data_IF_055052742915
#
_entry.id   IF_055052742915
#
_cell.length_a   1.000
_cell.length_b   1.000
_cell.length_c   1.000
_cell.angle_alpha   90.00
_cell.angle_beta   90.00
_cell.angle_gamma   90.00
#
_symmetry.space_group_name_H-M   'P 1'
#
loop_
_entity.id
_entity.type
_entity.pdbx_description
1 polymer ?
#
# COMPACT_ATOMS: atom_id res chain seq x y z
N UNK A 1 -4.55 -13.89 12.53
CA UNK A 1 -5.74 -13.07 12.64
C UNK A 1 -6.86 -13.76 11.66
N UNK A 2 -7.66 -13.05 12.56
CA UNK A 2 -9.37 -13.73 12.18
C UNK A 2 -9.36 -12.97 10.29
N UNK A 3 -9.88 -13.94 10.07
CA UNK A 3 -10.41 -13.66 8.39
C UNK A 3 -11.84 -13.70 8.34
N UNK A 4 -12.24 -12.31 7.62
CA UNK A 4 -13.48 -11.89 6.79
C UNK A 4 -13.56 -11.96 5.40
N UNK A 5 -14.32 -12.71 4.82
CA UNK A 5 -14.60 -13.00 2.76
C UNK A 5 -15.80 -12.07 3.01
N UNK A 6 -15.57 -10.78 1.99
CA UNK A 6 -17.07 -10.19 1.29
C UNK A 6 -16.39 -10.35 0.06
N UNK A 7 -17.90 -9.76 -0.44
CA UNK A 7 -18.29 -9.70 -2.01
C UNK A 7 -17.95 -8.32 -2.69
N UNK A 8 -17.43 -7.83 -3.40
CA UNK A 8 -17.67 -6.29 -4.59
C UNK A 8 -18.38 -7.04 -5.72
N UNK A 9 -19.20 -7.18 -5.86
CA UNK A 9 -19.24 -7.50 -7.28
C UNK A 9 -19.18 -8.93 -7.44
N UNK A 10 -18.41 -9.54 -8.50
CA UNK A 10 -18.17 -11.21 -8.89
C UNK A 10 -16.94 -11.61 -7.95
N UNK A 11 -15.88 -10.39 -7.35
CA UNK A 11 -14.62 -10.72 -6.38
C UNK A 11 -14.53 -11.01 -4.95
N UNK A 12 -14.40 -11.76 -4.73
CA UNK A 12 -14.66 -12.14 -3.10
C UNK A 12 -13.06 -11.37 -2.70
N UNK A 13 -13.01 -10.83 -1.71
CA UNK A 13 -12.18 -10.01 -0.81
C UNK A 13 -12.02 -10.70 0.72
N UNK A 14 -10.48 -10.78 0.93
CA UNK A 14 -9.92 -11.45 2.12
C UNK A 14 -9.40 -10.37 2.82
N UNK A 15 -10.15 -10.08 4.21
CA UNK A 15 -9.44 -9.04 4.94
C UNK A 15 -9.48 -9.52 6.70
N UNK A 16 -8.12 -9.25 6.54
CA UNK A 16 -7.95 -9.74 7.79
C UNK A 16 -8.89 -8.37 9.16
N UNK A 17 -9.09 -9.12 10.13
CA UNK A 17 -9.50 -8.53 11.49
C UNK A 17 -9.35 -8.59 12.59
N UNK A 18 -8.71 -7.81 12.92
CA UNK A 18 -7.89 -7.96 14.77
C UNK A 18 -8.08 -7.03 15.17
N UNK A 19 -8.01 -6.98 16.87
CA UNK A 19 -8.34 -5.84 18.10
C UNK A 19 -9.93 -6.43 18.60
N UNK A 20 -10.17 -4.98 19.54
CA UNK A 20 -11.58 -5.03 19.83
C UNK A 20 -12.96 -4.77 18.72
N UNK A 21 -13.45 -5.77 18.14
CA UNK A 21 -14.45 -5.70 17.34
C UNK A 21 -15.11 -3.93 17.89
N UNK A 22 -15.90 -3.62 18.89
CA UNK A 22 -16.18 -2.19 19.29
C UNK A 22 -15.50 -0.98 18.80
N UNK A 23 -13.88 -0.81 18.88
CA UNK A 23 -13.29 -0.30 18.62
C UNK A 23 -13.20 0.11 17.27
N UNK A 24 -12.62 1.59 16.92
CA UNK A 24 -12.88 2.53 16.00
C UNK A 24 -11.56 1.43 14.64
N UNK A 25 -12.26 1.81 13.88
CA UNK A 25 -11.53 1.12 12.49
C UNK A 25 -10.97 1.89 12.02
N UNK A 26 -9.31 1.24 11.58
CA UNK A 26 -8.19 1.30 11.06
C UNK A 26 -8.37 0.41 9.63
N UNK A 27 -8.07 0.58 8.40
CA UNK A 27 -7.82 -0.34 7.45
C UNK A 27 -6.63 0.14 6.72
N UNK A 28 -5.71 -1.02 6.85
CA UNK A 28 -4.35 -1.10 5.95
C UNK A 28 -4.61 -1.60 4.58
N UNK A 29 -3.77 -0.75 3.88
CA UNK A 29 -3.94 -1.46 2.31
C UNK A 29 -2.51 -1.59 1.79
N UNK A 30 -2.15 -2.18 1.18
CA UNK A 30 -0.85 -2.88 0.91
C UNK A 30 -0.55 -2.06 -0.78
N UNK A 31 0.67 -2.39 -1.41
CA UNK A 31 1.37 -2.16 -2.33
C UNK A 31 0.89 -2.89 -3.10
N UNK A 32 1.36 -2.29 -5.40
CA UNK A 32 0.93 -3.51 -6.10
C UNK A 32 1.25 -4.95 -6.16
N UNK A 33 2.63 -4.97 -5.23
CA UNK A 33 3.16 -6.50 -5.16
C UNK A 33 2.89 -7.29 -3.81
N UNK A 34 1.86 -6.59 -3.20
CA UNK A 34 2.12 -7.07 -1.93
C UNK A 34 1.11 -7.80 -1.38
N UNK A 35 0.58 -7.76 0.02
CA UNK A 35 -1.08 -8.28 0.37
C UNK A 35 -0.90 -7.67 1.90
N UNK A 36 -1.99 -8.03 2.58
CA UNK A 36 -2.15 -7.41 3.92
C UNK A 36 -1.42 -8.44 4.89
N UNK A 37 -0.83 -9.02 4.70
CA UNK A 37 0.52 -9.33 5.75
C UNK A 37 1.92 -8.32 5.65
N UNK A 38 1.83 -7.53 5.01
CA UNK A 38 3.32 -6.32 4.84
C UNK A 38 2.73 -5.89 6.36
N UNK A 39 1.58 -5.45 7.27
CA UNK A 39 1.37 -4.33 7.90
C UNK A 39 1.43 -5.51 9.39
N UNK A 40 1.86 -7.02 9.24
CA UNK A 40 1.74 -7.24 10.62
C UNK A 40 2.56 -7.04 11.52
N UNK A 41 3.70 -6.26 11.20
CA UNK A 41 4.55 -5.47 12.27
C UNK A 41 3.92 -4.77 13.05
N UNK A 42 3.09 -4.04 12.41
CA UNK A 42 2.56 -2.77 12.97
C UNK A 42 0.97 -2.91 14.00
N UNK A 43 0.37 -4.20 13.20
CA UNK A 43 -0.87 -4.49 13.89
C UNK A 43 -0.87 -4.81 15.59
N UNK A 44 0.31 -4.92 16.64
CA UNK A 44 0.32 -5.04 17.97
C UNK A 44 0.01 -3.95 18.31
N UNK A 45 0.81 -2.91 17.71
CA UNK A 45 1.04 -1.47 18.01
C UNK A 45 -0.62 -0.72 18.02
N UNK A 46 -1.30 -0.98 17.44
CA UNK A 46 -2.70 -0.81 16.78
C UNK A 46 -3.78 -1.20 17.72
N UNK A 47 -3.51 -2.70 17.73
CA UNK A 47 -5.23 -3.16 18.66
C UNK A 47 -5.47 -3.24 19.50
N UNK A 48 -4.44 -2.01 20.24
CA UNK A 48 -4.79 -1.87 21.68
C UNK A 48 -6.03 -0.54 21.88
N UNK A 49 -6.33 -0.13 20.86
CA UNK A 49 -6.88 0.57 20.67
C UNK A 49 -8.34 0.78 19.33
N UNK A 50 -7.83 0.10 18.62
CA UNK A 50 -8.42 0.00 17.07
C UNK A 50 -8.81 -1.66 16.79
N UNK A 51 -9.76 -1.64 16.10
CA UNK A 51 -10.01 -2.58 15.30
C UNK A 51 -9.56 -2.24 13.89
N UNK A 52 -8.33 -3.27 13.93
CA UNK A 52 -7.49 -3.23 12.54
C UNK A 52 -8.04 -4.11 11.34
N UNK A 53 -8.15 -3.39 10.27
CA UNK A 53 -8.33 -4.62 8.74
C UNK A 53 -7.16 -4.33 7.78
N UNK A 54 -6.60 -5.14 7.59
CA UNK A 54 -6.17 -5.39 6.36
C UNK A 54 -6.58 -6.00 5.38
N UNK A 55 -6.81 -5.30 4.18
CA UNK A 55 -7.15 -5.95 2.58
C UNK A 55 -6.00 -6.47 2.18
N UNK A 56 -6.93 -7.75 1.36
CA UNK A 56 -6.09 -8.18 0.09
C UNK A 56 -7.07 -7.48 -1.13
N UNK A 57 -5.95 -6.62 -1.78
CA UNK A 57 -6.60 -6.48 -2.84
C UNK A 57 -7.20 -7.46 -4.37
N UNK A 58 -7.97 -7.27 -4.91
CA UNK A 58 -8.10 -8.39 -5.72
C UNK A 58 -7.28 -8.33 -6.79
N UNK A 59 -6.56 -10.06 -7.00
CA UNK A 59 -5.42 -10.04 -7.48
C UNK A 59 -4.15 -10.64 -6.70
N UNK A 60 -4.11 -10.02 -5.25
CA UNK A 60 -3.29 -10.50 -4.06
C UNK A 60 -3.89 -11.33 -2.92
N UNK A 61 -2.81 -11.69 -2.71
CA UNK A 61 -3.27 -12.39 -1.11
C UNK A 61 -3.97 -13.58 -1.68
N UNK A 62 -5.00 -14.07 -1.00
CA UNK A 62 -6.04 -14.70 -0.41
C UNK A 62 -7.66 -13.92 -1.19
N UNK A 63 -7.54 -12.96 -1.92
CA UNK A 63 -8.60 -12.44 -2.86
C UNK A 63 -8.63 -12.87 -4.05
N UNK A 64 -10.01 -13.22 -4.25
CA UNK A 64 -10.13 -13.54 -6.18
C UNK A 64 -9.15 -12.80 -6.86
N UNK A 65 -8.84 -13.53 -8.13
CA UNK A 65 -8.15 -13.08 -9.58
C UNK A 65 -9.08 -12.83 -10.26
N UNK A 66 -8.95 -11.04 -10.75
CA UNK A 66 -9.98 -10.53 -11.35
C UNK A 66 -9.83 -10.52 -13.11
N UNK A 67 -8.96 -11.37 -13.62
CA UNK A 67 -8.30 -11.54 -15.05
C UNK A 67 -7.76 -10.59 -15.44
N UNK A 68 -8.54 -9.50 -16.29
CA UNK A 68 -7.96 -8.44 -16.88
C UNK A 68 -8.76 -6.72 -16.02
N UNK A 69 -9.52 -7.09 -14.82
CA UNK A 69 -10.06 -6.28 -14.37
C UNK A 69 -9.36 -5.38 -13.38
N UNK A 70 -8.00 -5.35 -13.49
CA UNK A 70 -7.13 -4.49 -12.55
C UNK A 70 -6.89 -2.90 -13.24
N UNK A 71 -7.66 -2.27 -12.10
CA UNK A 71 -7.92 -0.88 -12.74
C UNK A 71 -8.25 0.00 -11.53
N UNK A 72 -7.93 1.23 -11.35
CA UNK A 72 -7.48 1.96 -10.18
C UNK A 72 -9.22 1.97 -9.77
N UNK A 73 -10.13 2.04 -10.21
CA UNK A 73 -11.54 2.18 -9.77
C UNK A 73 -11.74 0.89 -9.22
N UNK A 74 -11.27 -0.25 -9.92
CA UNK A 74 -11.80 -1.53 -9.27
C UNK A 74 -11.17 -1.65 -7.75
N UNK A 75 -9.75 -1.11 -7.44
CA UNK A 75 -8.81 -1.30 -5.86
C UNK A 75 -10.24 -0.01 -5.60
N UNK A 76 -10.13 0.78 -5.29
CA UNK A 76 -10.94 2.36 -4.98
C UNK A 76 -12.48 1.46 -4.59
N UNK A 77 -12.48 0.67 -5.39
CA UNK A 77 -14.12 0.13 -4.93
C UNK A 77 -14.05 -1.34 -4.15
N UNK A 78 -12.60 -2.03 -4.37
CA UNK A 78 -12.21 -3.27 -3.21
C UNK A 78 -12.41 -1.99 -2.08
N UNK A 79 -11.34 -0.97 -1.66
CA UNK A 79 -11.76 -0.53 0.10
C UNK A 79 -12.91 0.24 0.40
N UNK A 80 -13.69 1.04 -0.73
CA UNK A 80 -14.87 0.87 -0.02
C UNK A 80 -16.06 0.01 0.35
N UNK A 81 -15.98 -1.37 -0.47
CA UNK A 81 -16.53 -2.66 0.05
C UNK A 81 -16.10 -3.49 1.59
N UNK A 82 -14.72 -3.08 2.08
CA UNK A 82 -14.14 -2.67 3.31
C UNK A 82 -15.27 -2.09 3.82
N UNK A 83 -14.92 -0.40 3.93
CA UNK A 83 -15.33 0.73 4.70
C UNK A 83 -16.61 0.43 4.88
N UNK A 84 -17.47 -0.10 3.96
CA UNK A 84 -19.16 -0.08 3.52
C UNK A 84 -19.67 -1.28 4.86
N UNK A 85 -18.86 -2.81 4.13
CA UNK A 85 -19.79 -4.11 4.72
C UNK A 85 -18.59 -4.57 5.98
N UNK A 86 -17.69 -4.29 6.52
CA UNK A 86 -16.92 -4.56 7.37
C UNK A 86 -16.95 -3.52 8.78
N UNK A 87 -16.49 -1.93 8.77
CA UNK A 87 -15.47 -0.82 8.96
C UNK A 87 -17.12 -0.98 10.09
N UNK A 88 -17.65 -0.57 9.22
CA UNK A 88 -19.34 0.00 9.45
C UNK A 88 -19.32 1.14 10.36
N UNK A 89 -18.13 2.36 9.69
CA UNK A 89 -18.28 3.33 10.45
C UNK A 89 -17.15 4.09 10.01
N UNK A 90 -16.85 5.29 10.34
CA UNK A 90 -15.65 6.02 9.23
C UNK A 90 -14.38 5.65 10.04
N UNK A 91 -13.34 4.69 9.47
CA UNK A 91 -12.41 4.73 9.59
C UNK A 91 -11.15 5.39 9.08
N UNK A 92 -10.10 5.35 9.92
CA UNK A 92 -8.50 5.33 9.61
C UNK A 92 -7.99 4.71 8.50
N UNK A 93 -7.54 5.63 7.47
CA UNK A 93 -7.40 4.53 6.70
C UNK A 93 -5.60 5.07 6.19
N UNK A 94 -4.77 3.52 6.06
CA UNK A 94 -3.50 3.56 6.20
C UNK A 94 -2.88 2.86 4.94
N UNK A 95 -2.15 3.59 3.93
CA UNK A 95 -2.05 2.61 2.28
C UNK A 95 -0.76 3.01 1.76
N UNK A 96 -0.02 1.89 1.61
CA UNK A 96 1.50 1.79 0.95
C UNK A 96 1.47 2.65 -0.35
N UNK A 97 2.53 2.98 -1.54
CA UNK A 97 2.24 2.88 -2.77
C UNK A 97 0.96 2.48 -3.38
N UNK A 98 0.34 1.59 -4.01
CA UNK A 98 -1.09 1.67 -4.69
C UNK A 98 -1.95 1.71 -3.59
N UNK A 99 -1.73 1.02 -2.56
CA UNK A 99 -2.90 1.41 -1.04
C UNK A 99 -2.80 2.85 -0.88
N UNK A 100 -1.40 3.84 -0.92
CA UNK A 100 -1.69 4.81 -0.29
C UNK A 100 -2.79 5.52 -1.63
N UNK A 101 -2.27 5.40 -2.82
CA UNK A 101 -2.92 6.33 -4.12
C UNK A 101 -4.64 6.20 -3.83
N UNK A 102 -4.51 4.60 -3.44
CA UNK A 102 -6.09 4.70 -3.32
C UNK A 102 -6.96 5.49 -2.14
N UNK A 103 -5.59 5.41 -0.91
CA UNK A 103 -6.08 6.26 0.37
C UNK A 103 -6.72 7.31 -0.31
N UNK A 104 -5.58 8.27 -0.64
CA UNK A 104 -6.03 9.58 -1.70
C UNK A 104 -7.10 9.82 -2.45
N UNK A 105 -7.40 8.83 -3.20
CA UNK A 105 -8.77 8.77 -3.73
C UNK A 105 -10.34 8.67 -2.73
N UNK A 106 -9.70 7.99 -1.94
CA UNK A 106 -10.87 7.93 -0.74
C UNK A 106 -10.93 9.29 -0.10
N UNK A 107 -9.78 9.94 0.27
CA UNK A 107 -9.70 11.49 1.08
C UNK A 107 -10.50 12.25 0.18
N UNK A 108 -10.41 12.47 -1.05
CA UNK A 108 -10.89 13.36 -2.27
C UNK A 108 -12.57 13.03 -2.37
N UNK A 109 -12.69 11.62 -2.40
CA UNK A 109 -13.82 11.65 -3.16
C UNK A 109 -15.17 10.95 -2.02
N UNK A 110 -14.77 10.09 -1.08
CA UNK A 110 -15.39 9.69 0.12
C UNK A 110 -14.86 10.24 1.62
N UNK A 111 -14.87 11.38 1.77
CA UNK A 111 -14.09 11.80 2.48
C UNK A 111 -15.70 11.26 4.08
N UNK A 112 -16.40 11.55 3.80
CA UNK A 112 -17.15 10.72 5.19
C UNK A 112 -17.07 9.69 5.58
N UNK A 113 -16.74 8.76 5.14
CA UNK A 113 -15.68 6.77 5.09
C UNK A 113 -14.90 7.06 5.92
N UNK A 114 -14.12 8.50 6.26
CA UNK A 114 -12.92 8.29 6.53
C UNK A 114 -12.80 9.31 8.16
N UNK A 115 -11.85 8.91 9.07
CA UNK A 115 -11.36 9.88 10.38
C UNK A 115 -10.24 10.43 9.73
N UNK A 116 -8.89 9.98 9.01
CA UNK A 116 -7.50 10.43 8.61
C UNK A 116 -7.43 9.62 7.53
N UNK A 117 -6.88 10.02 6.64
CA UNK A 117 -5.80 9.49 5.68
C UNK A 117 -4.57 9.84 5.85
N UNK A 118 -3.52 8.01 5.63
CA UNK A 118 -2.15 8.34 5.94
C UNK A 118 -1.14 7.54 4.59
N UNK A 119 -0.42 8.00 3.74
CA UNK A 119 -0.15 7.59 2.84
C UNK A 119 1.22 7.32 2.64
N UNK A 120 1.82 6.31 2.30
CA UNK A 120 3.00 5.89 2.36
C UNK A 120 3.78 6.29 1.12
N UNK A 121 4.30 6.64 0.57
CA UNK A 121 5.05 6.58 -0.91
C UNK A 121 3.83 6.68 -2.10
N UNK A 122 3.00 7.10 -1.77
CA UNK A 122 2.10 6.92 -2.96
C UNK A 122 2.27 7.67 -4.37
N UNK A 123 1.77 6.92 -5.13
CA UNK A 123 2.29 7.30 -7.01
C UNK A 123 0.94 8.59 -7.23
N UNK A 124 1.14 9.71 -7.00
CA UNK A 124 -0.07 10.75 -6.72
C UNK A 124 0.11 11.19 -8.14
N UNK A 125 0.56 11.53 -8.99
CA UNK A 125 0.83 11.63 -10.35
C UNK A 125 0.80 10.62 -11.69
N UNK A 126 0.17 9.22 -10.65
CA UNK A 126 -0.50 8.25 -11.96
C UNK A 126 -1.56 8.45 -12.74
N UNK A 127 -2.00 8.44 -13.82
CA UNK A 127 -2.59 7.59 -14.58
C UNK A 127 -2.88 8.79 -15.86
N UNK A 128 -3.45 8.50 -17.13
CA UNK A 128 -3.59 9.68 -17.81
C UNK A 128 -2.71 9.97 -19.13
N UNK A 129 -1.23 9.52 -18.66
CA UNK A 129 -0.58 9.87 -19.84
C UNK A 129 -0.02 8.86 -21.13
N UNK A 130 -0.51 7.99 -21.10
CA UNK A 130 -0.42 6.61 -21.79
C UNK A 130 1.41 6.63 -22.32
N UNK A 131 1.99 6.50 -21.11
CA UNK A 131 3.31 6.39 -21.13
C UNK A 131 3.65 5.35 -19.70
N UNK A 132 4.52 3.96 -19.65
CA UNK A 132 3.95 3.38 -18.35
C UNK A 132 4.37 4.19 -17.59
N UNK A 133 4.13 3.81 -16.72
CA UNK A 133 3.67 4.22 -15.42
C UNK A 133 5.52 4.20 -14.61
N UNK A 134 5.72 5.22 -13.68
CA UNK A 134 7.16 5.03 -13.52
C UNK A 134 7.97 5.02 -14.64
N UNK A 135 8.27 5.35 -15.70
CA UNK A 135 8.95 6.25 -16.38
C UNK A 135 10.61 6.81 -15.85
N UNK A 136 11.20 5.80 -16.07
CA UNK A 136 12.77 6.28 -15.59
C UNK A 136 12.95 5.88 -13.92
N UNK A 137 11.82 5.38 -13.59
CA UNK A 137 11.71 4.78 -11.50
C UNK A 137 12.57 3.04 -12.09
N UNK A 138 13.40 2.77 -10.93
CA UNK A 138 13.82 1.76 -11.45
C UNK A 138 12.66 0.25 -11.08
N UNK A 139 11.87 0.58 -10.01
CA UNK A 139 10.43 -0.30 -10.33
C UNK A 139 10.23 -0.90 -11.18
N UNK A 140 10.47 -0.14 -12.40
CA UNK A 140 9.44 -0.45 -13.62
C UNK A 140 10.26 -1.99 -14.64
N UNK A 141 11.33 -1.78 -13.92
CA UNK A 141 12.17 -3.34 -14.53
C UNK A 141 12.05 -4.04 -13.45
N UNK A 142 11.54 -3.76 -12.19
CA UNK A 142 11.62 -5.00 -11.27
C UNK A 142 10.06 -5.72 -11.71
N UNK A 143 9.31 -4.85 -11.96
CA UNK A 143 7.68 -5.02 -12.52
C UNK A 143 7.96 -6.08 -13.20
N UNK A 144 8.68 -5.39 -14.68
CA UNK A 144 8.71 -6.29 -16.09
C UNK A 144 9.04 -7.81 -15.07
N UNK A 145 10.02 -7.95 -14.22
CA UNK A 145 10.90 -8.83 -14.02
C UNK A 145 9.69 -9.80 -13.56
N UNK A 146 9.35 -9.30 -12.78
CA UNK A 146 8.19 -10.36 -11.44
C UNK A 146 7.21 -10.42 -12.17
N UNK A 147 6.65 -9.63 -13.54
CA UNK A 147 5.44 -9.94 -14.30
C UNK A 147 6.17 -11.39 -15.39
N UNK A 148 6.77 -11.63 -15.45
CA UNK A 148 7.44 -13.05 -15.83
C UNK A 148 8.00 -13.78 -15.21
N UNK A 149 8.36 -13.47 -13.93
CA UNK A 149 9.06 -14.73 -13.00
C UNK A 149 7.89 -15.11 -11.63
N UNK A 150 7.04 -14.34 -12.01
CA UNK A 150 6.05 -14.92 -10.75
C UNK A 150 5.37 -16.33 -10.84
N UNK A 151 4.90 -16.27 -12.25
CA UNK A 151 4.16 -17.34 -12.81
C UNK A 151 4.86 -18.54 -12.24
N UNK A 152 6.24 -18.34 -12.88
CA UNK A 152 7.60 -19.87 -13.12
C UNK A 152 7.25 -20.03 -11.82
N UNK A 153 7.78 -19.17 -10.94
CA UNK A 153 7.74 -19.16 -9.29
C UNK A 153 7.13 -20.20 -8.56
N UNK A 154 5.65 -19.60 -9.27
CA UNK A 154 4.22 -20.31 -8.48
C UNK A 154 3.96 -21.66 -9.17
N UNK A 155 4.85 -21.83 -10.09
CA UNK A 155 4.41 -23.30 -10.98
C UNK A 155 5.82 -24.35 -10.18
N UNK A 156 6.83 -23.99 -9.73
CA UNK A 156 7.83 -24.25 -9.03
C UNK A 156 8.07 -25.29 -7.92
N UNK A 157 6.52 -24.60 -7.53
CA UNK A 157 6.43 -25.29 -5.57
C UNK A 157 7.19 -24.73 -4.71
N UNK A 158 8.15 -23.90 -5.22
CA UNK A 158 9.16 -23.31 -4.07
C UNK A 158 8.62 -22.65 -2.81
N UNK A 159 8.65 -23.17 -1.59
CA UNK A 159 8.27 -22.68 -0.60
C UNK A 159 8.72 -21.12 -0.31
N UNK A 160 7.71 -20.70 0.62
CA UNK A 160 8.39 -19.25 1.12
C UNK A 160 9.29 -19.03 1.76
N UNK A 161 10.02 -19.62 2.41
CA UNK A 161 11.32 -20.19 3.32
C UNK A 161 12.36 -19.95 2.23
N UNK A 162 12.69 -20.98 1.56
CA UNK A 162 13.29 -20.90 0.38
C UNK A 162 13.22 -19.92 -0.63
N UNK A 163 12.02 -18.95 -1.06
CA UNK A 163 11.84 -17.95 -1.71
C UNK A 163 12.87 -16.85 -1.00
N UNK A 164 12.28 -16.85 0.15
CA UNK A 164 12.29 -15.65 1.12
C UNK A 164 14.48 -15.62 1.26
N UNK A 165 14.69 -16.91 1.59
CA UNK A 165 16.18 -16.83 1.22
C UNK A 165 17.10 -16.49 0.31
N UNK A 166 16.25 -16.60 -1.08
CA UNK A 166 16.46 -16.17 -2.51
C UNK A 166 16.61 -14.59 -2.43
N UNK A 167 15.72 -13.81 -2.25
CA UNK A 167 15.56 -12.79 -1.78
C UNK A 167 16.25 -12.31 -1.03
N UNK A 168 16.91 -12.83 -0.06
CA UNK A 168 17.71 -11.98 0.76
C UNK A 168 18.98 -11.68 0.66
N UNK A 169 19.16 -12.50 -0.17
CA UNK A 169 20.51 -12.48 -1.31
C UNK A 169 20.53 -11.41 -3.24
N UNK A 170 19.23 -10.90 -2.56
CA UNK A 170 19.08 -10.39 -3.99
C UNK A 170 19.55 -8.64 -4.10
N UNK A 171 19.56 -8.57 -5.01
CA UNK A 171 20.46 -6.95 -4.99
C UNK A 171 19.34 -5.87 -4.56
N UNK A 172 19.41 -5.00 -3.71
CA UNK A 172 18.89 -3.95 -3.63
C UNK A 172 18.97 -2.72 -3.71
N UNK A 173 17.72 -2.15 -4.85
CA UNK A 173 18.29 -0.49 -5.22
C UNK A 173 18.54 0.21 -4.43
N UNK A 174 19.06 0.23 -3.18
CA UNK A 174 19.38 1.36 -2.25
C UNK A 174 20.89 0.58 -2.14
N UNK A 175 21.39 -0.30 -2.42
CA UNK A 175 22.88 -0.91 -2.83
C UNK A 175 22.92 -2.18 -1.62
N UNK A 176 23.91 -2.83 -1.91
CA UNK A 176 23.36 -4.18 -0.62
C UNK A 176 22.47 -5.35 -1.37
N UNK A 177 22.54 -5.92 -0.57
CA UNK A 177 21.49 -6.91 -0.75
C UNK A 177 19.81 -6.65 0.49
N UNK A 178 18.72 -7.06 -0.35
CA UNK A 178 17.56 -7.00 0.55
C UNK A 178 18.08 -7.43 2.45
N UNK A 179 18.76 -9.00 2.52
CA UNK A 179 18.88 -9.05 3.77
C UNK A 179 20.15 -7.70 4.69
N UNK A 180 20.12 -7.06 3.50
CA UNK A 180 20.99 -5.74 4.72
C UNK A 180 20.59 -4.41 4.63
N UNK A 181 19.30 -4.39 3.99
CA UNK A 181 18.36 -3.21 4.07
C UNK A 181 16.95 -3.23 4.57
N UNK A 182 16.19 -4.88 4.77
CA UNK A 182 15.11 -5.29 4.70
C UNK A 182 14.80 -5.56 6.33
N UNK A 183 13.33 -5.73 7.15
CA UNK A 183 13.72 -6.61 8.22
C UNK A 183 13.54 -7.88 7.22
N UNK A 184 13.60 -9.06 8.19
CA UNK A 184 13.39 -10.37 8.02
C UNK A 184 12.22 -10.55 7.44
N UNK A 185 11.31 -10.50 8.66
CA UNK A 185 9.37 -10.38 8.27
C UNK A 185 9.39 -9.79 6.85
N UNK A 186 9.06 -8.24 6.67
CA UNK A 186 9.30 -7.83 5.64
C UNK A 186 9.75 -8.69 3.78
N UNK A 187 10.98 -9.50 4.36
CA UNK A 187 11.25 -10.32 3.05
C UNK A 187 10.21 -11.86 2.70
N UNK A 188 9.79 -11.97 4.43
CA UNK A 188 9.25 -13.50 4.05
C UNK A 188 7.83 -13.07 3.93
N UNK A 189 7.31 -11.99 4.32
CA UNK A 189 5.98 -11.41 3.65
C UNK A 189 6.06 -11.02 2.14
N UNK A 190 7.27 -10.44 1.26
CA UNK A 190 7.07 -10.15 0.36
C UNK A 190 7.34 -11.99 -0.91
N UNK A 191 7.96 -12.82 0.12
CA UNK A 191 8.20 -14.55 -0.92
C UNK A 191 7.13 -14.65 -0.91
N UNK A 192 5.62 -14.61 0.23
CA UNK A 192 4.57 -14.97 0.22
C UNK A 192 3.46 -14.43 -0.78
N UNK A 193 3.80 -12.99 -0.65
CA UNK A 193 3.25 -12.16 -1.89
C UNK A 193 3.74 -12.66 -3.33
N UNK A 194 4.54 -13.04 -3.56
CA UNK A 194 5.10 -13.04 -4.83
C UNK A 194 4.40 -14.81 -5.73
N UNK A 195 4.29 -16.05 -4.42
CA UNK A 195 3.66 -17.03 -4.34
C UNK A 195 2.21 -16.66 -4.69
N UNK A 196 1.60 -15.82 -4.09
CA UNK A 196 -0.04 -15.53 -3.77
C UNK A 196 -0.40 -14.60 -5.11
N UNK A 197 0.17 -13.72 -5.77
CA UNK A 197 0.16 -13.15 -6.66
C UNK A 197 -0.21 -13.25 -8.08
N UNK A 198 -1.69 -12.40 -8.70
CA UNK A 198 -2.20 -12.42 -10.00
C UNK A 198 -0.67 -11.81 -10.99
N UNK A 199 0.04 -12.29 -11.66
CA UNK A 199 1.14 -11.32 -11.95
C UNK A 199 0.57 -10.34 -13.11
N UNK A 200 -0.85 -10.73 -13.78
CA UNK A 200 -1.55 -9.57 -14.32
C UNK A 200 -1.82 -8.50 -13.78
N UNK A 201 -1.66 -7.79 -12.56
CA UNK A 201 -2.13 -6.60 -12.19
C UNK A 201 -0.78 -5.92 -12.51
N UNK A 202 -0.05 -6.34 -12.73
CA UNK A 202 1.45 -5.04 -13.30
C UNK A 202 0.84 -4.88 -14.77
N UNK A 203 0.32 -5.47 -15.80
CA UNK A 203 -0.34 -5.02 -16.59
C UNK A 203 -0.09 -3.82 -16.92
N UNK A 204 -1.24 -3.11 -16.35
CA UNK A 204 -1.66 -1.58 -16.54
C UNK A 204 -0.45 -0.43 -16.29
N UNK A 205 0.19 -1.01 -15.09
CA UNK A 205 1.47 -0.33 -15.04
C UNK A 205 2.58 -0.21 -16.10
N UNK A 206 2.80 -1.45 -16.63
CA UNK A 206 3.79 -2.01 -17.86
C UNK A 206 3.16 -1.43 -19.17
N UNK A 207 2.08 -1.62 -19.03
CA UNK A 207 1.61 -0.34 -20.35
C UNK A 207 1.23 0.94 -20.43
N UNK A 208 1.33 1.61 -19.35
CA UNK A 208 0.77 2.71 -19.05
C UNK A 208 -0.83 2.86 -19.32
N UNK A 209 -1.54 2.02 -19.86
CA UNK A 209 -2.98 2.31 -19.68
C UNK A 209 -3.48 1.92 -18.11
N UNK A 210 -3.45 3.19 -17.30
CA UNK A 210 -3.78 3.25 -16.26
C UNK A 210 -4.93 4.47 -15.56
N UNK A 211 -6.08 4.11 -15.35
CA UNK A 211 -7.10 5.27 -15.36
C UNK A 211 -6.82 6.02 -14.28
N UNK A 212 -6.49 7.56 -14.10
CA UNK A 212 -6.12 8.21 -13.09
C UNK A 212 -6.88 7.97 -11.87
N UNK A 213 -6.08 7.98 -10.64
CA UNK A 213 -6.61 7.94 -9.34
C UNK A 213 -7.25 8.86 -8.76
N UNK A 214 -6.71 10.09 -9.04
CA UNK A 214 -6.79 11.59 -8.21
C UNK A 214 -7.52 12.70 -9.67
N UNK A 215 -8.08 13.64 -8.60
CA UNK A 215 -8.12 14.92 -9.35
C UNK A 215 -7.05 15.88 -9.13
N UNK A 216 -6.34 16.77 -9.62
CA UNK A 216 -5.07 17.01 -9.18
C UNK A 216 -6.17 18.86 -8.59
N UNK A 217 -6.65 19.20 -8.69
CA UNK A 217 -7.96 20.01 -8.55
C UNK A 217 -8.90 19.78 -6.87
N UNK A 218 -9.07 18.36 -6.61
CA UNK A 218 -9.54 17.91 -5.48
C UNK A 218 -8.99 18.29 -4.42
N UNK A 219 -9.12 18.75 -3.02
CA UNK A 219 -8.44 18.69 -1.72
C UNK A 219 -8.42 16.89 -1.26
N UNK A 220 -7.93 16.93 0.01
CA UNK A 220 -7.86 15.74 0.16
C UNK A 220 -8.84 16.07 2.03
N UNK A 221 -10.02 16.04 1.83
CA UNK A 221 -11.32 16.63 2.66
C UNK A 221 -11.18 16.19 3.77
N UNK A 222 -10.16 14.88 4.35
CA UNK A 222 -9.85 14.72 6.37
C UNK A 222 -8.04 14.90 6.38
N UNK A 223 -7.89 15.44 7.55
CA UNK A 223 -6.47 14.97 8.05
C UNK A 223 -6.04 13.94 7.33
N UNK A 224 -4.56 14.58 6.61
CA UNK A 224 -3.80 13.72 5.58
C UNK A 224 -2.51 13.82 6.50
N UNK A 225 -1.44 12.63 6.09
CA UNK A 225 -0.38 12.26 6.06
C UNK A 225 0.15 11.96 5.00
N UNK A 226 0.96 12.75 3.91
CA UNK A 226 1.52 11.90 3.04
C UNK A 226 3.49 11.71 3.65
N UNK A 227 3.70 10.23 3.42
CA UNK A 227 5.16 10.44 3.83
C UNK A 227 5.84 10.12 2.37
N UNK A 228 6.98 10.64 1.96
CA UNK A 228 7.23 10.25 0.73
C UNK A 228 9.01 9.52 1.21
N UNK A 229 9.39 8.54 0.56
CA UNK A 229 10.55 7.83 0.48
C UNK A 229 11.86 9.61 0.26
N UNK A 230 13.11 8.97 0.72
CA UNK A 230 13.99 10.48 0.11
C UNK A 230 14.02 10.32 -1.90
N UNK A 231 13.90 11.55 -2.29
CA UNK A 231 13.36 11.52 -3.42
C UNK A 231 15.04 11.40 -4.55
N UNK A 232 16.26 11.38 -3.64
CA UNK A 232 17.11 11.20 -4.20
C UNK A 232 17.43 9.28 -4.69
N UNK A 233 16.50 8.42 -3.75
CA UNK A 233 16.17 7.02 -4.07
C UNK A 233 15.70 6.41 -5.45
N UNK A 234 16.61 6.10 -5.95
CA UNK A 234 16.18 5.57 -8.12
C UNK A 234 14.67 4.74 -7.95
N UNK A 235 14.05 4.08 -6.82
CA UNK A 235 12.96 3.40 -6.23
C UNK A 235 11.91 4.24 -5.45
N UNK A 236 12.15 5.48 -5.20
CA UNK A 236 11.32 6.50 -4.57
C UNK A 236 10.27 6.90 -5.66
N UNK A 237 8.83 6.80 -5.01
CA UNK A 237 7.81 6.94 -6.21
C UNK A 237 7.02 8.07 -5.75
N UNK A 238 6.84 8.50 -4.23
CA UNK A 238 6.44 10.43 -4.20
C UNK A 238 6.95 11.31 -3.96
N UNK A 239 6.46 12.05 -5.58
CA UNK A 239 7.82 13.41 -5.25
C UNK A 239 7.31 14.42 -4.25
N UNK A 240 8.10 14.76 -3.64
CA UNK A 240 7.64 15.58 -2.30
C UNK A 240 7.30 17.29 -3.40
N UNK A 241 7.16 17.30 -4.10
CA UNK A 241 6.82 18.15 -4.97
C UNK A 241 4.99 17.72 -5.53
N UNK A 242 5.01 17.11 -5.93
CA UNK A 242 4.05 16.03 -5.94
C UNK A 242 2.98 16.08 -4.75
N UNK A 243 3.45 15.74 -3.68
CA UNK A 243 2.58 15.66 -2.56
C UNK A 243 2.52 17.20 -2.09
N UNK A 244 3.30 18.37 -1.80
CA UNK A 244 3.14 19.58 -1.58
C UNK A 244 1.80 20.20 -2.70
N UNK A 245 1.97 20.31 -4.01
CA UNK A 245 0.43 19.99 -4.93
C UNK A 245 -0.55 20.15 -4.32
N UNK A 246 -1.00 19.16 -3.20
CA UNK A 246 -2.07 18.24 -3.12
C UNK A 246 -2.30 18.68 -1.39
N UNK A 247 -1.15 19.23 -0.58
CA UNK A 247 -0.92 20.26 0.44
C UNK A 247 -1.40 21.25 0.43
N UNK A 248 -1.12 22.11 -0.67
CA UNK A 248 -0.98 23.82 -0.74
C UNK A 248 -2.94 23.68 -0.80
N UNK A 249 -3.75 22.70 -1.29
CA UNK A 249 -4.86 22.86 -1.51
C UNK A 249 -5.75 22.31 0.07
N UNK A 250 -5.09 21.77 0.60
CA UNK A 250 -5.25 20.89 1.45
C UNK A 250 -4.97 21.38 2.87
N UNK A 251 -6.10 21.84 3.80
CA UNK A 251 -5.28 22.72 4.72
C UNK A 251 -4.86 21.82 6.05
N UNK A 252 -5.06 20.69 6.59
CA UNK A 252 -4.89 19.82 7.33
C UNK A 252 -4.31 18.49 6.48
N UNK A 253 -3.40 18.83 5.49
CA UNK A 253 -2.30 17.66 4.82
C UNK A 253 -1.17 18.07 5.28
N UNK A 254 -0.17 17.23 5.88
CA UNK A 254 1.04 17.37 6.29
C UNK A 254 2.00 16.01 5.03
N UNK A 255 3.08 17.27 4.84
CA UNK A 255 3.99 16.03 3.89
C UNK A 255 5.55 16.09 4.89
N UNK A 256 5.69 14.56 5.02
CA UNK A 256 6.80 14.43 5.82
C UNK A 256 7.72 13.06 4.69
N UNK A 257 8.84 13.57 4.49
CA UNK A 257 9.85 13.03 3.63
C UNK A 257 11.28 12.26 4.96
N UNK A 258 11.17 11.01 4.58
CA UNK A 258 12.27 10.15 5.40
C UNK A 258 13.31 9.90 4.21
N UNK A 259 14.16 10.39 5.18
CA UNK A 259 15.75 10.38 4.29
C UNK A 259 16.41 9.18 4.41
N UNK A 260 16.82 9.03 3.27
CA UNK A 260 17.26 7.60 3.22
C UNK A 260 16.77 6.90 2.83
N UNK A 261 15.24 6.63 2.67
CA UNK A 261 14.65 5.49 2.86
C UNK A 261 14.37 5.00 1.10
N UNK A 262 14.22 4.00 0.93
CA UNK A 262 13.44 3.84 -0.35
C UNK A 262 12.11 3.81 -0.25
N UNK A 263 11.54 3.10 -1.24
CA UNK A 263 10.23 3.11 -1.90
C UNK A 263 9.18 2.13 -0.84
N UNK A 264 10.36 1.15 0.06
CA UNK A 264 9.67 -0.08 1.17
C UNK A 264 9.90 0.63 2.08
N UNK A 265 9.59 1.93 2.40
CA UNK A 265 9.71 2.29 4.22
C UNK A 265 9.34 1.41 5.00
N UNK A 266 8.37 1.08 5.21
CA UNK A 266 8.13 -0.02 6.34
C UNK A 266 8.58 -1.16 6.36
N UNK A 267 9.29 -1.84 5.52
CA UNK A 267 10.07 -2.50 5.63
C UNK A 267 11.30 -2.84 5.96
N UNK A 268 12.18 -1.61 5.49
CA UNK A 268 13.09 -0.94 5.50
C UNK A 268 14.03 -1.20 6.89
N UNK A 269 14.94 -1.57 7.70
CA UNK A 269 15.84 -1.29 8.82
C UNK A 269 16.03 0.26 8.98
N UNK A 270 15.97 0.78 8.36
CA UNK A 270 16.51 2.42 8.75
C UNK A 270 15.43 3.40 9.09
N UNK A 271 14.42 2.61 8.21
CA UNK A 271 13.26 3.86 8.35
C UNK A 271 11.74 3.30 8.94
N UNK A 272 11.49 1.93 9.33
CA UNK A 272 10.10 1.52 9.87
C UNK A 272 10.10 2.32 10.96
N UNK A 273 10.82 2.09 12.07
CA UNK A 273 10.36 2.53 12.98
C UNK A 273 10.01 4.50 13.33
N UNK A 274 10.82 4.96 12.25
CA UNK A 274 10.74 6.70 11.64
C UNK A 274 9.01 6.36 11.06
N UNK A 275 8.61 5.98 10.43
CA UNK A 275 7.14 6.01 9.76
C UNK A 275 6.40 5.62 11.21
N UNK A 276 6.47 4.45 11.54
CA UNK A 276 5.26 4.28 12.70
C UNK A 276 5.46 5.74 13.63
N UNK A 277 6.75 5.98 13.91
CA UNK A 277 6.20 6.91 14.89
C UNK A 277 5.77 8.75 14.53
N UNK A 278 5.78 8.64 13.22
CA UNK A 278 5.35 9.72 12.21
C UNK A 278 3.76 9.38 11.84
N UNK A 279 3.21 8.39 11.66
CA UNK A 279 1.96 7.77 11.39
C UNK A 279 1.22 7.80 13.12
N UNK A 280 1.95 7.01 14.48
CA UNK A 280 0.97 7.56 15.41
C UNK A 280 1.40 8.81 16.04
N UNK A 281 2.20 9.35 16.13
CA UNK A 281 2.52 11.11 16.21
C UNK A 281 1.52 12.03 15.59
N UNK A 282 1.05 11.56 14.49
CA UNK A 282 0.12 12.23 13.55
C UNK A 282 -1.59 12.25 14.33
N UNK A 283 -1.87 10.77 14.26
CA UNK A 283 -3.32 10.15 14.83
C UNK A 283 -3.16 10.82 16.36
N UNK A 284 -2.15 10.96 17.28
CA UNK A 284 -2.32 12.14 18.59
C UNK A 284 -2.04 12.99 18.04
N UNK A 285 -1.76 13.89 17.41
CA UNK A 285 -1.73 15.43 17.08
C UNK A 285 -3.25 15.73 16.70
N UNK A 286 -3.90 14.82 15.76
CA UNK A 286 -5.21 15.02 15.27
C UNK A 286 -6.46 14.68 16.53
N UNK A 287 -6.09 13.87 16.96
CA UNK A 287 -7.25 13.67 18.75
C UNK A 287 -7.96 12.02 18.43
N UNK A 288 -7.15 11.28 17.14
CA UNK A 288 -7.39 10.62 16.90
C UNK A 288 -7.15 9.17 17.55
N UNK A 289 -5.85 9.44 18.61
CA UNK A 289 -5.66 8.14 19.11
C UNK A 289 -6.82 7.58 20.69
N UNK A 290 -7.77 8.17 20.67
CA UNK A 290 -9.21 8.11 21.83
C UNK A 290 -10.28 7.14 21.32
#
# INVERSE_FOLDING_TARGET
MPVVKIRNGSIELNVTDDGPPSAPPILLMHGITSYSGTWNWLVPDLTERFRVLGLDFRGHGNSDRAGDQYSSSGYVSDALAVLEQVAGQPAIVIGHSLGGVTTAALAQRHPDLLRAAIMEDPPLGLGGSGKPALEGNSLLATFKLMRESVPQLQASGITVDALAGILAGAPSASGGTFGDSLHSDGIEQMAESMLRLDASVLDPVLTGDIEAFLDPALPFAVPSLVVCADPVKPDAVASPESAHTFADISPATEVFVIKGAGHLIHDELASRDTFRNAALDFLDRHGLMS
#
